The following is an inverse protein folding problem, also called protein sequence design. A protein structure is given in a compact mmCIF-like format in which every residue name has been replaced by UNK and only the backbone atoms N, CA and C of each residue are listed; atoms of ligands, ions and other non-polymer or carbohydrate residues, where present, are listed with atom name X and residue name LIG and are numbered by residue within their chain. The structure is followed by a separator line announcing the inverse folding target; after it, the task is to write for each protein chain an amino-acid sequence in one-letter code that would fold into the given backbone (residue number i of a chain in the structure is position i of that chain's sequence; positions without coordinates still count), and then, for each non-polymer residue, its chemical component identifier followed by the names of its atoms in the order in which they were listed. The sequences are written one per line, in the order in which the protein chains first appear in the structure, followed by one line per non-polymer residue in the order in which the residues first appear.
data_IF_029694419023
#
_entry.id   IF_029694419023
#
_cell.length_a   1.000
_cell.length_b   1.000
_cell.length_c   1.000
_cell.angle_alpha   90.00
_cell.angle_beta   90.00
_cell.angle_gamma   90.00
#
_symmetry.space_group_name_H-M   'P 1'
#
loop_
_entity.id
_entity.type
_entity.pdbx_description
1 polymer ?
#
# COMPACT_ATOMS: atom_id res chain seq x y z
N UNK A 1 1.04 -0.76 1.50
CA UNK A 1 0.91 -1.72 2.42
C UNK A 1 1.24 -1.03 3.89
N UNK A 2 -0.12 -1.33 4.67
CA UNK A 2 -0.07 -0.45 6.49
C UNK A 2 -0.06 -1.78 7.03
N UNK A 3 0.31 -1.17 8.08
CA UNK A 3 0.39 -2.16 9.14
C UNK A 3 -0.49 -0.95 10.15
N UNK A 4 -1.71 -1.48 11.08
CA UNK A 4 -2.58 -0.09 11.58
C UNK A 4 -2.21 -0.44 13.03
N UNK A 5 -1.20 -1.18 13.44
CA UNK A 5 -0.74 -0.42 14.93
C UNK A 5 -0.59 0.63 14.86
N UNK A 6 0.28 1.25 13.77
CA UNK A 6 0.90 2.28 13.53
C UNK A 6 -0.04 3.82 13.54
N UNK A 7 0.12 4.10 14.63
CA UNK A 7 -0.83 5.88 15.00
C UNK A 7 -0.86 6.70 13.51
N UNK A 8 -0.05 6.82 12.98
CA UNK A 8 0.44 7.92 11.62
C UNK A 8 -0.92 7.55 10.34
N UNK A 9 -1.17 6.50 10.19
CA UNK A 9 -2.25 6.40 9.06
C UNK A 9 -3.52 6.58 9.74
N UNK A 10 -3.94 6.66 10.95
CA UNK A 10 -4.64 6.72 11.95
C UNK A 10 -5.10 8.75 11.88
N UNK A 11 -4.12 9.17 12.82
CA UNK A 11 -3.51 10.82 12.39
C UNK A 11 -4.25 11.26 11.00
N UNK A 12 -3.78 10.82 9.33
CA UNK A 12 -3.91 11.28 8.43
C UNK A 12 -5.15 10.54 7.95
N UNK A 13 -6.25 9.85 8.16
CA UNK A 13 -7.12 9.07 7.69
C UNK A 13 -8.42 10.29 6.79
N UNK A 14 -8.34 11.20 7.47
CA UNK A 14 -9.20 12.56 6.57
C UNK A 14 -8.38 12.87 5.45
N UNK A 15 -7.20 12.74 5.40
CA UNK A 15 -5.97 13.20 4.21
C UNK A 15 -6.05 11.68 3.20
N UNK A 16 -5.96 10.55 3.36
CA UNK A 16 -5.71 9.49 2.87
C UNK A 16 -7.08 8.82 2.25
N UNK A 17 -8.58 9.33 2.59
CA UNK A 17 -9.07 8.74 2.12
C UNK A 17 -9.53 9.09 1.24
N UNK A 18 -9.99 10.13 0.63
CA UNK A 18 -10.30 10.68 -0.59
C UNK A 18 -9.38 9.88 -1.75
N UNK A 19 -7.98 10.03 -1.62
CA UNK A 19 -7.28 9.24 -2.91
C UNK A 19 -7.25 7.48 -2.81
N UNK A 20 -7.28 7.05 -1.45
CA UNK A 20 -7.93 5.61 -1.37
C UNK A 20 -9.16 5.50 -2.46
N UNK A 21 -10.33 6.10 -2.19
CA UNK A 21 -11.94 6.19 -2.37
C UNK A 21 -11.72 6.40 -4.05
N UNK A 22 -10.83 7.45 -4.74
CA UNK A 22 -10.42 7.81 -5.83
C UNK A 22 -9.63 6.37 -6.58
N UNK A 23 -9.09 5.38 -5.93
CA UNK A 23 -8.18 4.76 -6.60
C UNK A 23 -6.83 5.06 -7.07
N UNK A 24 -6.50 6.38 -6.92
CA UNK A 24 -5.07 6.79 -6.88
C UNK A 24 -4.05 6.20 -5.83
N UNK A 25 -4.43 5.86 -4.42
CA UNK A 25 -3.93 5.20 -3.76
C UNK A 25 -4.49 3.69 -3.36
N UNK A 26 -3.77 2.68 -3.56
CA UNK A 26 -4.35 1.33 -3.18
C UNK A 26 -3.54 0.97 -1.61
N UNK A 27 -4.58 0.62 -0.98
CA UNK A 27 -4.20 -0.37 0.61
C UNK A 27 -4.02 -1.09 0.20
N UNK A 28 -3.79 -2.02 0.59
CA UNK A 28 -3.12 -3.02 1.25
C UNK A 28 -2.34 -3.38 2.43
N UNK A 29 -2.88 -5.15 3.20
CA UNK A 29 -2.02 -5.51 4.12
C UNK A 29 -0.87 -5.96 4.54
N UNK A 30 -0.44 -5.30 5.62
CA UNK A 30 1.04 -5.50 5.88
C UNK A 30 0.56 -6.41 7.21
N UNK A 31 -0.36 -6.97 8.02
CA UNK A 31 -0.37 -7.82 8.93
C UNK A 31 -0.64 -6.29 9.76
N UNK A 32 -0.92 -6.25 11.51
CA UNK A 32 -1.73 -5.49 12.42
C UNK A 32 -0.45 -5.08 12.84
N UNK A 33 0.57 -6.05 13.42
CA UNK A 33 1.55 -5.62 14.79
C UNK A 33 3.23 -5.90 14.04
N UNK A 34 2.83 -5.92 13.17
CA UNK A 34 4.18 -6.52 12.41
C UNK A 34 5.11 -8.00 13.12
N UNK A 35 4.66 -8.87 12.77
CA UNK A 35 5.81 -10.19 13.75
C UNK A 35 5.96 -10.52 12.13
N UNK A 36 7.24 -11.48 12.72
CA UNK A 36 7.77 -12.70 11.85
C UNK A 36 6.14 -14.19 11.64
N UNK A 37 5.37 -13.93 10.48
CA UNK A 37 4.64 -14.94 10.34
C UNK A 37 5.08 -16.27 10.27
N UNK A 38 6.40 -16.10 9.90
CA UNK A 38 7.09 -18.18 9.90
C UNK A 38 6.89 -18.20 11.28
N UNK A 39 6.96 -17.23 12.56
CA UNK A 39 7.21 -18.20 13.90
C UNK A 39 5.63 -18.13 14.49
N UNK A 40 4.25 -17.88 13.79
CA UNK A 40 2.96 -17.82 14.17
C UNK A 40 2.03 -19.30 13.92
N UNK A 41 1.80 -19.81 14.35
CA UNK A 41 0.93 -20.87 13.76
C UNK A 41 -0.74 -20.22 13.09
N UNK A 42 -0.97 -21.35 12.72
CA UNK A 42 -2.04 -21.05 11.50
C UNK A 42 -3.43 -19.61 12.21
N UNK A 43 -3.72 -19.92 13.41
CA UNK A 43 -4.79 -19.05 13.70
C UNK A 43 -3.89 -17.66 14.37
N UNK A 44 -2.90 -17.59 14.85
CA UNK A 44 -2.22 -16.32 14.67
C UNK A 44 -2.07 -15.50 13.47
N UNK A 45 -1.35 -16.10 12.24
CA UNK A 45 -1.58 -15.66 11.03
C UNK A 45 -3.31 -14.82 10.47
N UNK A 46 -3.50 -15.52 10.89
CA UNK A 46 -5.15 -14.84 10.93
C UNK A 46 -5.66 -14.20 11.40
N UNK A 47 -4.95 -13.78 12.64
CA UNK A 47 -5.13 -13.20 13.55
C UNK A 47 -4.71 -11.60 13.05
N UNK A 48 -3.83 -11.64 12.80
CA UNK A 48 -2.71 -10.67 12.69
C UNK A 48 -3.50 -9.92 10.79
N UNK A 49 -3.83 -11.20 9.97
CA UNK A 49 -4.13 -10.48 9.00
C UNK A 49 -5.91 -9.75 8.72
N UNK A 50 -6.52 -10.29 9.78
CA UNK A 50 -7.89 -10.50 9.80
C UNK A 50 -8.11 -8.73 10.59
N UNK A 51 -7.32 -8.60 11.80
CA UNK A 51 -7.37 -7.32 12.39
C UNK A 51 -7.22 -6.44 11.82
N UNK A 52 -5.87 -6.53 11.07
CA UNK A 52 -5.34 -5.52 9.87
C UNK A 52 -6.67 -5.02 9.02
N UNK A 53 -6.75 -6.08 8.64
CA UNK A 53 -8.04 -5.38 7.50
C UNK A 53 -8.94 -4.99 8.26
N UNK A 54 -9.93 -5.43 9.65
CA UNK A 54 -10.66 -4.68 10.05
C UNK A 54 -10.53 -3.34 10.41
N UNK A 55 -9.19 -2.69 10.68
CA UNK A 55 -8.49 -1.54 10.70
C UNK A 55 -8.41 -0.54 9.27
N UNK A 56 -8.24 -1.10 8.42
CA UNK A 56 -8.36 -0.81 6.89
C UNK A 56 -9.74 -0.58 6.52
N UNK A 57 -10.68 -1.59 6.79
CA UNK A 57 -12.02 -1.17 6.27
C UNK A 57 -12.58 -0.08 7.12
N UNK A 58 -12.34 0.21 8.59
CA UNK A 58 -12.94 1.15 9.37
C UNK A 58 -12.06 2.44 8.86
N UNK A 59 -10.67 2.64 8.56
CA UNK A 59 -10.07 3.65 8.37
C UNK A 59 -10.45 4.45 6.55
N UNK A 60 -10.53 3.42 5.81
CA UNK A 60 -10.96 3.61 4.05
C UNK A 60 -12.18 3.04 3.65
N UNK A 61 -12.78 2.47 4.48
CA UNK A 61 -13.90 1.75 3.53
C UNK A 61 -14.12 1.18 2.46
N UNK A 62 -12.53 0.59 2.37
CA UNK A 62 -12.24 -0.85 1.31
C UNK A 62 -11.08 -1.73 2.06
N UNK A 63 -11.67 -3.20 1.06
CA UNK A 63 -10.88 -4.30 1.74
C UNK A 63 -8.92 -3.98 0.91
N UNK A 64 -8.57 -4.85 1.59
CA UNK A 64 -7.32 -4.77 1.17
C UNK A 64 -6.89 -6.08 0.40
N UNK A 65 -7.68 -6.97 0.06
CA UNK A 65 -8.09 -8.33 0.19
C UNK A 65 -7.97 -8.23 -1.39
N UNK A 66 -7.21 -8.98 -2.13
CA UNK A 66 -6.00 -10.44 -2.02
C UNK A 66 -5.26 -10.14 -1.32
N UNK A 67 -4.29 -8.72 -1.43
CA UNK A 67 -3.34 -8.59 -1.56
C UNK A 67 -2.75 -7.95 0.05
N UNK A 68 -1.52 -8.87 0.26
CA UNK A 68 -0.34 -8.40 1.80
C UNK A 68 0.49 -8.98 1.73
N UNK A 69 1.34 -8.47 2.20
CA UNK A 69 3.03 -8.15 2.13
C UNK A 69 3.36 -8.96 3.61
N UNK A 70 4.08 -9.82 3.46
CA UNK A 70 4.67 -10.87 4.64
C UNK A 70 5.78 -9.82 5.24
N UNK A 71 5.64 -9.10 6.59
CA UNK A 71 6.85 -9.05 7.49
C UNK A 71 8.00 -9.49 7.00
N UNK A 72 9.25 -8.60 7.18
CA UNK A 72 10.31 -9.04 6.61
C UNK A 72 10.92 -10.12 4.99
N UNK A 73 9.81 -9.65 5.00
CA UNK A 73 9.57 -10.43 3.25
C UNK A 73 9.12 -12.55 3.82
N UNK A 74 9.12 -12.49 5.30
CA UNK A 74 9.36 -13.86 5.11
C UNK A 74 8.21 -14.86 5.30
N UNK A 75 7.95 -15.62 4.94
CA UNK A 75 6.98 -16.35 4.76
C UNK A 75 7.30 -18.03 4.20
N UNK A 76 6.25 -19.27 4.35
CA UNK A 76 6.46 -20.38 4.20
C UNK A 76 4.56 -20.75 3.84
N UNK A 77 5.14 -22.21 3.24
CA UNK A 77 3.46 -23.03 3.10
C UNK A 77 2.20 -22.69 4.04
N UNK A 78 2.60 -22.88 5.35
CA UNK A 78 1.95 -22.41 6.63
C UNK A 78 1.33 -21.06 6.65
N UNK A 79 1.88 -20.00 6.41
CA UNK A 79 1.56 -19.00 6.29
C UNK A 79 0.72 -18.56 5.00
N UNK A 80 0.88 -19.32 4.05
CA UNK A 80 0.73 -18.73 2.50
C UNK A 80 -1.07 -19.56 2.61
N UNK A 81 -1.35 -20.69 3.32
CA UNK A 81 -2.26 -21.24 3.40
C UNK A 81 -3.07 -20.46 4.19
N UNK A 82 -2.81 -20.41 5.97
CA UNK A 82 -3.58 -19.64 6.47
C UNK A 82 -3.92 -17.99 5.58
N UNK A 83 -3.01 -17.75 5.06
CA UNK A 83 -3.67 -16.63 4.61
C UNK A 83 -4.93 -16.81 3.51
N UNK A 84 -4.51 -17.49 3.06
CA UNK A 84 -5.71 -17.98 1.66
C UNK A 84 -7.11 -18.30 2.39
N UNK A 85 -6.40 -18.84 3.40
CA UNK A 85 -7.90 -19.37 3.83
C UNK A 85 -9.21 -18.67 4.37
N UNK A 86 -8.70 -16.92 4.33
CA UNK A 86 -9.11 -15.41 4.92
C UNK A 86 -8.88 -14.75 3.71
N UNK A 87 -8.57 -15.84 2.45
CA UNK A 87 -9.07 -14.84 0.93
C UNK A 87 -7.48 -13.57 1.01
N UNK A 88 -6.69 -13.80 1.49
CA UNK A 88 -5.14 -13.65 1.18
C UNK A 88 -4.40 -14.20 0.37
N UNK A 89 -5.08 -14.50 -0.94
CA UNK A 89 -4.28 -14.74 -1.64
C UNK A 89 -3.23 -14.39 -2.78
N UNK A 90 -2.91 -13.47 -2.78
CA UNK A 90 -1.52 -12.63 -3.10
C UNK A 90 -0.45 -11.85 -2.12
N UNK A 91 0.42 -12.56 -1.76
CA UNK A 91 1.58 -12.24 -1.53
C UNK A 91 2.26 -11.64 -2.60
N UNK A 92 2.68 -10.26 -2.30
CA UNK A 92 3.36 -9.11 -2.85
C UNK A 92 4.42 -9.20 -2.53
N UNK A 93 5.83 -9.33 -2.68
CA UNK A 93 7.01 -9.01 -3.09
C UNK A 93 7.42 -7.75 -3.67
N UNK A 94 9.23 -7.85 -3.92
CA UNK A 94 9.31 -6.73 -4.55
C UNK A 94 10.75 -6.97 -5.09
N UNK A 95 11.17 -5.89 -6.51
CA UNK A 95 12.14 -6.39 -7.11
C UNK A 95 13.49 -5.55 -6.94
N UNK A 96 12.94 -4.35 -6.10
CA UNK A 96 13.84 -2.88 -5.92
C UNK A 96 13.45 -2.62 -4.43
N UNK A 97 14.43 -1.71 -3.54
CA UNK A 97 13.96 -0.84 -2.68
C UNK A 97 14.66 0.16 -2.38
N UNK A 98 14.22 1.43 -2.23
CA UNK A 98 15.39 2.67 -2.03
C UNK A 98 15.74 3.15 -0.58
N UNK A 99 15.55 1.42 -0.03
CA UNK A 99 16.91 1.63 1.23
C UNK A 99 16.40 2.42 2.39
N UNK A 100 15.31 2.93 2.62
CA UNK A 100 14.28 3.80 3.77
C UNK A 100 14.20 3.40 4.77
N UNK A 101 14.09 2.23 4.94
CA UNK A 101 13.70 1.13 6.28
C UNK A 101 14.90 1.81 7.55
N UNK A 102 16.24 2.14 7.48
CA UNK A 102 16.80 2.86 7.93
C UNK A 102 17.31 4.37 7.60
N UNK A 103 17.15 5.73 8.61
CA UNK A 103 17.91 6.77 8.70
C UNK A 103 19.14 6.68 7.42
N UNK A 104 19.11 7.11 6.33
CA UNK A 104 20.11 7.22 5.07
C UNK A 104 19.68 8.24 4.87
N UNK A 105 20.93 9.20 3.59
CA UNK A 105 20.78 10.66 2.61
C UNK A 105 19.98 10.08 1.71
N UNK A 106 19.48 11.48 1.27
CA UNK A 106 18.86 11.22 0.27
C UNK A 106 19.44 11.08 -1.22
N UNK A 107 20.63 11.37 -1.07
CA UNK A 107 21.51 10.50 -2.16
C UNK A 107 21.40 9.37 -2.39
N UNK A 108 21.46 8.43 -1.66
CA UNK A 108 21.29 6.92 -1.48
C UNK A 108 20.04 6.84 -2.21
N UNK A 109 19.13 7.16 -1.21
CA UNK A 109 17.97 6.79 -1.73
C UNK A 109 17.81 7.07 -3.24
N UNK A 110 18.02 8.21 -3.77
CA UNK A 110 17.73 8.79 -5.37
C UNK A 110 18.54 7.58 -6.14
N UNK A 111 19.70 7.36 -5.62
CA UNK A 111 20.89 6.22 -6.45
C UNK A 111 19.99 4.61 -6.71
N UNK A 112 19.59 4.86 -5.19
CA UNK A 112 18.59 3.43 -5.30
C UNK A 112 17.45 3.38 -5.99
N UNK A 113 16.75 4.42 -6.93
CA UNK A 113 15.82 4.88 -7.52
C UNK A 113 16.11 4.50 -8.82
N UNK A 114 17.49 5.22 -8.79
CA UNK A 114 18.16 4.96 -10.42
C UNK A 114 18.12 4.06 -11.03
N UNK A 115 18.70 2.95 -9.65
CA UNK A 115 19.03 1.47 -9.75
C UNK A 115 17.15 0.55 -10.17
N UNK A 116 16.44 0.71 -9.89
CA UNK A 116 15.32 -0.05 -9.15
C UNK A 116 14.02 0.58 -9.99
N UNK A 117 13.86 1.79 -10.21
CA UNK A 117 12.30 2.14 -10.55
C UNK A 117 12.74 1.84 -12.85
N UNK A 118 12.60 0.49 -12.98
CA UNK A 118 12.93 -0.19 -14.50
C UNK A 118 11.21 -0.54 -14.34
N UNK A 119 10.71 -0.53 -15.80
CA UNK A 119 9.50 -1.04 -16.35
C UNK A 119 8.95 -2.59 -15.67
N UNK A 120 8.22 -2.85 -14.86
CA UNK A 120 7.36 -3.96 -14.33
C UNK A 120 8.41 -4.61 -13.13
N UNK A 121 8.92 -2.94 -12.72
CA UNK A 121 9.43 -3.30 -11.47
C UNK A 121 8.12 -2.74 -9.89
N UNK A 122 8.50 -3.69 -8.73
CA UNK A 122 7.48 -3.42 -7.46
C UNK A 122 8.90 -2.71 -6.67
N UNK A 123 8.75 -1.76 -6.19
CA UNK A 123 9.77 -0.73 -5.53
C UNK A 123 9.37 -0.41 -4.17
N UNK A 124 10.03 -0.75 -3.34
CA UNK A 124 9.67 -0.82 -1.90
C UNK A 124 10.31 0.40 -1.40
N UNK A 125 9.09 1.03 -0.49
CA UNK A 125 9.48 2.53 0.23
C UNK A 125 8.83 2.26 1.70
N UNK A 126 9.73 2.88 2.39
CA UNK A 126 8.64 2.89 3.96
C UNK A 126 8.70 4.43 4.61
N UNK A 127 8.48 5.10 3.69
CA UNK A 127 8.21 6.73 4.11
C UNK A 127 8.85 6.49 5.59
N UNK A 128 9.82 5.89 6.41
CA UNK A 128 9.83 6.19 7.47
C UNK A 128 10.70 7.61 7.77
N UNK A 129 11.64 8.10 7.36
CA UNK A 129 12.24 9.43 7.30
C UNK A 129 11.92 10.54 6.18
N UNK A 130 12.25 11.65 6.65
CA UNK A 130 11.67 13.07 5.32
C UNK A 130 12.53 13.02 4.64
N UNK A 131 14.05 12.49 4.53
CA UNK A 131 15.26 12.08 3.82
C UNK A 131 14.60 12.06 2.12
N UNK A 132 13.45 11.31 1.77
CA UNK A 132 12.96 11.18 0.66
C UNK A 132 12.62 12.13 0.06
N UNK A 133 11.84 13.17 1.27
CA UNK A 133 10.87 14.49 0.55
C UNK A 133 11.74 15.39 -0.21
N UNK A 134 12.79 15.84 0.17
CA UNK A 134 13.36 16.66 -0.82
C UNK A 134 14.02 16.16 -2.27
N UNK A 135 14.01 14.79 -2.85
CA UNK A 135 13.93 14.09 -3.83
C UNK A 135 12.68 13.97 -4.31
N UNK A 136 11.66 14.08 -4.08
CA UNK A 136 10.28 13.54 -4.53
C UNK A 136 10.05 14.20 -6.06
N UNK A 137 10.96 15.45 -6.11
CA UNK A 137 10.47 15.90 -7.95
C UNK A 137 11.58 15.39 -8.40
N UNK A 138 12.69 14.86 -8.29
CA UNK A 138 14.10 14.43 -8.71
C UNK A 138 13.31 12.85 -8.98
N UNK A 139 13.13 12.37 -8.45
CA UNK A 139 12.53 10.83 -8.41
C UNK A 139 10.77 10.89 -9.47
N UNK A 140 10.13 11.82 -9.24
CA UNK A 140 8.63 12.04 -10.36
C UNK A 140 9.88 12.21 -12.10
N UNK A 141 10.40 12.95 -12.13
CA UNK A 141 11.30 13.49 -13.41
C UNK A 141 12.28 11.81 -13.46
N UNK A 142 12.77 11.05 -12.87
CA UNK A 142 13.52 9.93 -13.06
C UNK A 142 11.95 9.18 -14.34
N UNK A 143 10.84 9.04 -13.43
CA UNK A 143 9.94 8.26 -13.99
C UNK A 143 9.72 8.65 -15.21
N UNK A 144 9.12 10.08 -15.33
CA UNK A 144 8.85 10.67 -16.66
C UNK A 144 10.11 10.29 -17.42
N UNK A 145 11.16 10.41 -17.52
CA UNK A 145 12.50 10.40 -18.54
C UNK A 145 12.24 9.53 -18.65
N UNK A 146 12.04 7.87 -18.16
CA UNK A 146 12.36 6.52 -18.36
C UNK A 146 10.44 6.37 -19.14
N UNK A 147 9.91 7.18 -19.00
CA UNK A 147 8.54 6.85 -20.34
C UNK A 147 7.73 5.67 -19.08
N UNK A 148 8.04 5.34 -17.48
CA UNK A 148 7.22 5.07 -16.65
C UNK A 148 6.03 5.27 -15.86
N UNK A 149 5.22 4.44 -16.16
CA UNK A 149 3.38 4.68 -15.63
C UNK A 149 3.82 4.20 -14.28
N UNK A 150 3.22 4.76 -13.27
CA UNK A 150 3.11 4.45 -12.26
C UNK A 150 1.97 4.05 -11.81
N UNK A 151 2.00 2.75 -11.16
CA UNK A 151 -0.16 1.39 -11.08
C UNK A 151 0.38 1.20 -9.80
N UNK A 152 -1.10 1.28 -9.60
CA UNK A 152 -1.40 0.18 -8.25
C UNK A 152 -1.03 -1.48 -8.36
N UNK A 153 -1.00 -1.88 -7.43
CA UNK A 153 -0.55 -3.61 -7.05
C UNK A 153 -1.98 -4.43 -8.32
N UNK A 154 -2.86 -3.51 -8.03
CA UNK A 154 -4.31 -4.42 -8.55
C UNK A 154 -3.91 -4.42 -10.19
N UNK A 155 -3.59 -3.04 -10.47
CA UNK A 155 -3.53 -2.57 -12.17
C UNK A 155 -2.36 -3.35 -12.57
N UNK A 156 -1.01 -3.49 -11.99
CA UNK A 156 -0.04 -4.53 -11.52
C UNK A 156 0.06 -5.98 -12.62
N UNK A 157 -0.99 -6.37 -11.46
CA UNK A 157 -1.50 -8.17 -11.67
C UNK A 157 -3.09 -8.33 -12.64
N UNK A 158 -3.10 -6.84 -13.31
CA UNK A 158 -4.30 -7.48 -13.83
C UNK A 158 -6.02 -7.58 -13.05
N UNK A 159 -5.86 -7.57 -12.04
CA UNK A 159 -6.71 -8.37 -10.93
C UNK A 159 -7.84 -7.30 -11.03
N UNK A 160 -7.88 -6.32 -11.88
CA UNK A 160 -9.31 -5.90 -11.66
C UNK A 160 -9.71 -5.23 -13.43
N UNK A 161 -10.99 -5.86 -13.55
CA UNK A 161 -11.63 -5.09 -14.23
C UNK A 161 -11.95 -3.67 -14.40
N UNK A 162 -11.96 -2.84 -15.12
CA UNK A 162 -12.26 -1.58 -15.36
C UNK A 162 -14.09 -1.26 -14.27
N UNK A 163 -14.96 -2.87 -14.80
CA UNK A 163 -16.27 -2.52 -14.00
C UNK A 163 -16.34 -2.56 -12.36
N UNK A 164 -15.47 -3.61 -12.28
CA UNK A 164 -15.52 -3.39 -10.74
C UNK A 164 -14.64 -2.22 -9.61
N UNK A 165 -13.65 -1.69 -10.52
CA UNK A 165 -13.11 -0.38 -10.63
C UNK A 165 -14.76 0.79 -9.87
N UNK A 166 -15.16 0.58 -11.09
CA UNK A 166 -16.36 1.88 -11.30
C UNK A 166 -17.33 1.63 -10.42
N UNK A 167 -17.76 0.16 -10.05
CA UNK A 167 -18.89 -0.46 -9.17
C UNK A 167 -18.48 0.21 -7.68
N UNK A 168 -17.09 0.40 -7.62
CA UNK A 168 -16.89 0.20 -5.69
C UNK A 168 -16.29 1.91 -5.59
N UNK A 169 -16.39 2.54 -6.75
CA UNK A 169 -16.37 3.91 -6.45
C UNK A 169 -18.02 4.59 -5.61
N UNK A 170 -17.94 5.40 -4.41
CA UNK A 170 -19.12 6.10 -4.05
C UNK A 170 -19.44 6.96 -4.56
N UNK A 171 -20.46 6.67 -5.02
CA UNK A 171 -21.60 8.00 -5.76
C UNK A 171 -20.71 9.30 -4.92
N UNK A 172 -20.96 10.25 -6.18
CA UNK A 172 -20.15 11.57 -5.78
C UNK A 172 -21.03 12.05 -5.13
N UNK A 173 -20.79 12.62 -3.53
CA UNK A 173 -21.64 13.36 -2.08
C UNK A 173 -22.19 15.11 -2.80
N UNK A 174 -23.08 14.83 -3.23
CA UNK A 174 -23.86 15.86 -3.39
C UNK A 174 -23.07 17.45 -2.83
N UNK A 175 -22.37 18.19 -3.64
CA UNK A 175 -21.73 19.80 -3.22
C UNK A 175 -23.42 20.22 -2.34
N UNK A 176 -22.22 20.72 -1.41
CA UNK A 176 -23.44 21.51 -0.22
C UNK A 176 -24.08 23.32 -1.48
N UNK A 177 -24.87 23.64 -1.48
CA UNK A 177 -25.20 24.50 -2.18
C UNK A 177 -24.52 25.79 -1.65
N UNK A 178 -24.25 26.66 -1.77
CA UNK A 178 -23.83 27.90 -1.81
C UNK A 178 -25.55 28.60 -1.50
N UNK A 179 -25.85 28.80 -0.45
CA UNK A 179 -26.63 29.84 0.41
C UNK A 179 -26.17 31.19 0.18
N UNK A 180 -26.54 31.80 -1.20
CA UNK A 180 -26.45 33.01 -1.34
C UNK A 180 -27.10 33.82 -0.33
N UNK A 181 -27.54 34.70 1.08
CA UNK A 181 -28.26 35.27 1.65
C UNK A 181 -28.65 36.57 0.23
N UNK A 182 -29.97 36.56 0.04
CA UNK A 182 -30.39 38.00 -0.37
C UNK A 182 -30.32 39.47 0.45
#
# INVERSE_FOLDING_TARGET
FINASYTGFKEHVSLLRPLVQSGQIQVANHTYSHPDLTTLDAEGVKEELQRNEDEIMSMFGVSSKPYFRPPYGRYNDAVLKAAGEIGFTRPVMWNGTTGDEAKTSSRVIYMRCIRYMLPQQIVLGHLNYETIIPILDKVKGLIDDRGLTAVTVRDYYGDASEEEIKAAAPSPTPTPEENTPS
#
